data_IF_684530843801
#
_entry.id   IF_684530843801
#
_cell.length_a   1.000
_cell.length_b   1.000
_cell.length_c   1.000
_cell.angle_alpha   90.00
_cell.angle_beta   90.00
_cell.angle_gamma   90.00
#
_symmetry.space_group_name_H-M   'P 1'
#
loop_
_entity.id
_entity.type
_entity.pdbx_description
1 polymer ?
#
# COMPACT_ATOMS: atom_id res chain seq x y z
N UNK A 1 5.55 -4.55 12.77
CA UNK A 1 4.97 -3.43 12.65
C UNK A 1 5.03 -2.67 11.33
N UNK A 2 6.40 -2.77 11.51
CA UNK A 2 7.01 -1.49 10.16
C UNK A 2 6.54 -2.14 8.49
N UNK A 3 6.59 -3.38 8.44
CA UNK A 3 6.58 -3.62 6.89
C UNK A 3 5.51 -3.39 6.35
N UNK A 4 4.32 -3.71 6.91
CA UNK A 4 3.05 -4.23 6.36
C UNK A 4 2.75 -2.74 5.27
N UNK A 5 3.02 -1.45 5.79
CA UNK A 5 2.91 -0.23 5.42
C UNK A 5 3.48 -0.29 3.64
N UNK A 6 4.83 -0.47 3.72
CA UNK A 6 6.16 -0.96 3.10
C UNK A 6 5.82 -1.87 1.85
N UNK A 7 5.18 -3.02 2.60
CA UNK A 7 4.67 -3.78 1.44
C UNK A 7 3.19 -3.16 0.52
N UNK A 8 1.90 -2.99 1.49
CA UNK A 8 1.07 -2.27 1.18
C UNK A 8 1.10 -0.86 -0.31
N UNK A 9 2.10 -0.43 0.27
CA UNK A 9 3.10 0.93 -0.81
C UNK A 9 3.74 -0.24 -2.30
N UNK A 10 4.52 -1.27 -1.71
CA UNK A 10 4.74 -1.66 -2.67
C UNK A 10 3.67 -2.21 -3.67
N UNK A 11 2.52 -3.10 -3.04
CA UNK A 11 1.48 -3.46 -3.60
C UNK A 11 1.11 -2.50 -4.46
N UNK A 12 0.54 -1.38 -3.94
CA UNK A 12 -0.20 -0.32 -4.64
C UNK A 12 0.58 0.59 -5.69
N UNK A 13 1.72 0.36 -5.72
CA UNK A 13 2.67 0.85 -6.62
C UNK A 13 2.82 -0.71 -8.47
N UNK A 14 2.89 -1.79 -7.75
CA UNK A 14 2.70 -2.73 -8.66
C UNK A 14 1.44 -2.49 -9.72
N UNK A 15 0.19 -1.99 -8.62
CA UNK A 15 -0.91 -1.85 -9.59
C UNK A 15 -0.82 -0.92 -10.11
N UNK A 16 -0.45 0.08 -10.14
CA UNK A 16 0.02 1.59 -10.73
C UNK A 16 0.64 1.04 -12.29
N UNK A 17 1.58 -0.03 -12.19
CA UNK A 17 2.32 -0.30 -13.15
C UNK A 17 1.83 -1.23 -13.92
N UNK A 18 0.37 -2.06 -13.44
CA UNK A 18 -0.27 -3.03 -14.40
C UNK A 18 0.78 -4.40 -14.08
N UNK A 19 1.54 -4.64 -13.24
CA UNK A 19 2.46 -5.50 -12.97
C UNK A 19 2.02 -6.82 -12.37
N UNK A 20 2.20 -8.44 -13.01
CA UNK A 20 1.88 -9.32 -11.63
C UNK A 20 2.80 -9.63 -11.16
N UNK A 21 1.87 -9.79 -9.45
CA UNK A 21 2.51 -10.46 -8.28
C UNK A 21 2.94 -11.62 -8.59
N UNK A 22 3.95 -12.33 -8.38
CA UNK A 22 4.77 -13.55 -8.66
C UNK A 22 4.40 -14.03 -7.88
N UNK A 23 4.34 -15.85 -7.57
CA UNK A 23 2.87 -16.70 -6.71
C UNK A 23 4.45 -16.63 -5.26
N UNK A 24 5.39 -16.43 -5.76
CA UNK A 24 6.23 -16.72 -4.60
C UNK A 24 6.19 -15.35 -4.00
N UNK A 25 6.03 -14.59 -3.91
CA UNK A 25 5.62 -13.00 -3.01
C UNK A 25 4.33 -13.08 -2.42
N UNK A 26 3.61 -13.62 -2.84
CA UNK A 26 1.97 -13.34 -2.79
C UNK A 26 1.85 -14.74 -1.54
N UNK A 27 2.81 -15.77 -1.44
CA UNK A 27 2.79 -16.81 -0.75
C UNK A 27 3.26 -16.00 0.88
N UNK A 28 4.83 -15.26 0.67
CA UNK A 28 5.07 -14.59 1.58
C UNK A 28 4.46 -13.87 2.30
N UNK A 29 3.52 -12.70 1.48
CA UNK A 29 3.01 -11.62 1.68
C UNK A 29 1.90 -12.44 2.80
N UNK A 30 1.24 -13.88 2.61
CA UNK A 30 -0.28 -14.03 2.81
C UNK A 30 0.15 -14.72 4.50
N UNK A 31 1.91 -14.94 4.62
CA UNK A 31 2.00 -15.51 5.87
C UNK A 31 2.50 -14.41 6.81
N UNK A 32 3.08 -13.21 6.53
CA UNK A 32 3.78 -12.32 7.20
C UNK A 32 2.90 -11.05 7.45
N UNK A 33 1.84 -10.55 6.80
CA UNK A 33 1.51 -9.40 6.83
C UNK A 33 -0.20 -9.62 7.39
N UNK A 34 -0.40 -7.86 7.80
CA UNK A 34 -1.65 -7.93 8.47
C UNK A 34 -2.91 -8.11 7.76
N UNK A 35 -4.00 -8.43 8.10
CA UNK A 35 -5.63 -8.42 7.07
C UNK A 35 -5.69 -7.37 6.60
N UNK A 36 -4.93 -5.91 6.60
CA UNK A 36 -5.45 -4.87 5.83
C UNK A 36 -4.76 -5.05 4.28
N UNK A 37 -3.18 -5.28 4.58
CA UNK A 37 -2.32 -5.94 3.62
C UNK A 37 -3.03 -7.19 2.91
N UNK A 38 -3.31 -8.19 3.23
CA UNK A 38 -3.82 -9.13 2.56
C UNK A 38 -5.06 -9.17 2.02
N UNK A 39 -6.13 -7.57 2.20
CA UNK A 39 -7.09 -7.12 1.77
C UNK A 39 -6.83 -6.12 0.48
N UNK A 40 -5.81 -6.01 0.83
CA UNK A 40 -5.18 -5.26 -0.66
C UNK A 40 -4.63 -6.15 -1.62
N UNK A 41 -4.10 -6.99 -1.60
CA UNK A 41 -3.82 -8.39 -1.90
C UNK A 41 -4.61 -9.27 -2.53
N UNK A 42 -6.08 -9.23 -1.78
CA UNK A 42 -7.57 -9.54 -2.66
C UNK A 42 -8.08 -8.76 -4.00
N UNK A 43 -8.06 -7.52 -3.58
CA UNK A 43 -8.27 -6.73 -4.77
C UNK A 43 -7.04 -7.12 -6.13
N UNK A 44 -5.93 -7.27 -5.68
CA UNK A 44 -4.80 -7.55 -6.92
C UNK A 44 -5.20 -8.70 -7.48
N UNK A 45 -5.62 -9.76 -6.21
CA UNK A 45 -6.13 -11.46 -7.15
C UNK A 45 -7.36 -10.70 -8.31
N UNK A 46 -8.53 -9.87 -7.75
CA UNK A 46 -9.88 -9.71 -8.58
C UNK A 46 -9.28 -8.89 -9.36
N UNK A 47 -8.61 -8.09 -9.83
CA UNK A 47 -8.25 -7.47 -11.21
C UNK A 47 -7.01 -8.22 -11.82
N UNK A 48 -6.76 -9.73 -11.52
CA UNK A 48 -6.12 -10.61 -12.47
C UNK A 48 -4.13 -9.99 -12.15
N UNK A 49 -4.09 -8.95 -11.31
CA UNK A 49 -3.00 -8.74 -11.23
C UNK A 49 -1.73 -9.86 -10.26
N UNK A 50 -2.28 -10.97 -10.31
CA UNK A 50 -1.93 -12.17 -9.28
C UNK A 50 -1.38 -13.30 -10.43
N UNK A 51 -0.35 -13.79 -10.32
CA UNK A 51 0.20 -15.17 -10.95
C UNK A 51 -0.17 -16.27 -10.74
N UNK A 52 -0.97 -16.24 -9.26
CA UNK A 52 -1.43 -17.25 -8.40
C UNK A 52 -2.61 -17.52 -8.28
N UNK A 53 -3.36 -18.77 -9.11
CA UNK A 53 -4.60 -18.67 -8.99
C UNK A 53 -5.34 -19.42 -7.64
N UNK A 54 -4.35 -19.81 -6.63
CA UNK A 54 -4.99 -20.02 -5.35
C UNK A 54 -5.13 -19.33 -4.25
N UNK A 55 -4.56 -17.46 -4.56
CA UNK A 55 -4.55 -16.65 -3.62
C UNK A 55 -6.03 -16.40 -3.03
N UNK A 56 -7.56 -16.56 -3.52
CA UNK A 56 -8.60 -16.73 -2.89
C UNK A 56 -9.06 -17.73 -1.80
N UNK A 57 -8.24 -18.77 -2.14
CA UNK A 57 -8.56 -19.81 -0.68
C UNK A 57 -7.55 -19.43 0.15
N UNK A 58 -6.16 -19.21 0.16
CA UNK A 58 -5.03 -19.41 0.70
C UNK A 58 -5.28 -17.83 2.29
N UNK A 59 -6.37 -16.73 1.19
CA UNK A 59 -6.76 -15.56 2.05
C UNK A 59 -7.62 -16.49 2.55
N UNK A 60 -8.79 -17.12 2.24
CA UNK A 60 -9.74 -17.28 3.24
C UNK A 60 -9.19 -18.09 4.74
N UNK A 61 -8.27 -19.21 4.34
CA UNK A 61 -7.51 -19.71 5.36
C UNK A 61 -7.10 -19.16 6.45
N UNK A 62 -6.67 -17.46 6.38
CA UNK A 62 -6.06 -16.69 6.97
C UNK A 62 -7.75 -16.31 8.11
N UNK A 63 -8.36 -15.97 7.76
CA UNK A 63 -9.79 -15.46 8.19
C UNK A 63 -10.08 -16.76 9.51
N UNK A 64 -9.40 -16.39 10.53
CA UNK A 64 -9.34 -17.26 11.87
C UNK A 64 -10.54 -16.62 12.51
N UNK A 65 -11.21 -17.09 13.07
CA UNK A 65 -12.85 -17.28 13.35
C UNK A 65 -13.72 -16.60 13.11
N UNK A 66 -14.32 -15.81 13.80
CA UNK A 66 -15.90 -14.99 13.33
C UNK A 66 -15.67 -13.98 12.11
N UNK A 67 -16.37 -13.99 11.10
CA UNK A 67 -16.12 -13.42 9.67
C UNK A 67 -16.26 -11.95 10.35
N UNK A 68 -17.35 -11.43 11.35
CA UNK A 68 -17.58 -10.43 11.39
C UNK A 68 -17.06 -9.79 12.67
N UNK A 69 -15.71 -10.10 13.20
CA UNK A 69 -15.32 -9.28 14.01
C UNK A 69 -13.92 -9.86 14.24
N UNK A 70 -13.30 -9.48 15.24
CA UNK A 70 -11.73 -9.48 15.86
C UNK A 70 -11.00 -8.70 14.27
N UNK A 71 -9.41 -9.52 14.29
CA UNK A 71 -8.39 -9.15 13.64
C UNK A 71 -8.19 -8.89 12.12
N UNK A 72 -9.31 -10.08 11.81
CA UNK A 72 -9.56 -10.33 9.97
C UNK A 72 -10.55 -10.01 9.69
N UNK A 73 -11.18 -9.25 10.50
CA UNK A 73 -12.95 -8.73 9.98
C UNK A 73 -12.51 -7.61 8.32
N UNK A 74 -11.41 -7.23 8.17
CA UNK A 74 -11.21 -6.26 6.68
C UNK A 74 -11.03 -7.23 5.78
N UNK A 75 -10.12 -8.43 5.97
CA UNK A 75 -9.82 -9.44 4.90
C UNK A 75 -11.29 -9.82 4.40
N UNK A 76 -12.17 -10.65 5.83
CA UNK A 76 -13.32 -10.86 4.82
C UNK A 76 -13.91 -9.95 4.41
N UNK A 77 -14.54 -8.47 4.90
CA UNK A 77 -15.08 -7.75 3.94
C UNK A 77 -14.70 -7.66 2.57
N UNK A 78 -13.47 -7.60 2.65
CA UNK A 78 -13.04 -7.57 1.34
C UNK A 78 -13.10 -8.54 -0.16
N UNK A 79 -12.77 -10.48 0.83
CA UNK A 79 -13.08 -11.33 0.06
C UNK A 79 -14.83 -11.43 -0.38
N UNK A 80 -15.90 -11.12 0.66
CA UNK A 80 -16.57 -10.77 0.34
C UNK A 80 -17.49 -9.70 -0.64
N UNK A 81 -16.84 -8.59 -0.62
CA UNK A 81 -17.11 -7.52 -1.41
C UNK A 81 -16.78 -7.98 -3.22
N UNK A 82 -15.88 -8.66 -3.11
CA UNK A 82 -14.85 -9.20 -4.63
C UNK A 82 -15.63 -10.44 -4.82
N UNK A 83 -16.37 -10.81 -4.38
CA UNK A 83 -16.87 -12.25 -4.63
C UNK A 83 -16.05 -13.35 -4.85
N UNK A 84 -15.34 -13.31 -4.10
CA UNK A 84 -14.03 -14.34 -3.92
C UNK A 84 -14.48 -15.72 -3.04
N UNK A 85 -15.09 -16.65 -3.82
CA UNK A 85 -16.03 -17.44 -3.16
C UNK A 85 -15.23 -18.20 -1.94
N UNK A 86 -15.86 -18.26 -0.60
CA UNK A 86 -15.52 -19.49 0.12
C UNK A 86 -17.02 -20.17 0.55
N UNK A 87 -17.22 -21.26 0.09
CA UNK A 87 -18.17 -21.93 0.31
C UNK A 87 -18.93 -22.20 1.98
N UNK A 88 -17.68 -21.94 2.92
CA UNK A 88 -17.97 -22.50 4.14
C UNK A 88 -17.40 -20.85 5.62
N UNK A 89 -17.72 -19.58 4.51
CA UNK A 89 -17.57 -19.01 5.04
C UNK A 89 -18.73 -18.73 6.60
N UNK A 90 -18.52 -19.90 7.23
CA UNK A 90 -19.68 -19.59 8.59
C UNK A 90 -19.92 -18.13 9.18
N UNK A 91 -21.43 -17.96 9.37
CA UNK A 91 -21.92 -17.00 10.12
C UNK A 91 -21.77 -16.89 11.29
N UNK A 92 -20.97 -17.24 12.17
CA UNK A 92 -20.70 -17.21 13.69
C UNK A 92 -21.41 -16.01 14.75
N UNK A 93 -22.66 -16.26 14.90
CA UNK A 93 -23.44 -15.43 15.99
C UNK A 93 -22.47 -14.77 17.03
N UNK A 94 -22.58 -13.41 17.36
CA UNK A 94 -21.81 -12.54 18.24
C UNK A 94 -21.29 -11.33 17.46
N UNK A 95 -21.12 -10.78 15.97
CA UNK A 95 -20.86 -10.26 15.43
C UNK A 95 -21.39 -8.29 15.84
N UNK A 96 -20.01 -7.42 15.52
CA UNK A 96 -20.66 -6.05 15.80
C UNK A 96 -21.14 -5.50 15.13
N UNK A 97 -22.39 -5.15 15.10
CA UNK A 97 -23.85 -4.72 14.32
C UNK A 97 -23.11 -3.68 13.05
N UNK A 98 -22.21 -3.06 13.62
CA UNK A 98 -21.53 -1.69 12.57
C UNK A 98 -20.86 -2.49 11.20
N UNK A 99 -19.58 -3.87 12.29
CA UNK A 99 -19.19 -4.56 11.01
C UNK A 99 -20.49 -5.49 10.40
N UNK A 100 -20.94 -6.09 10.98
CA UNK A 100 -22.12 -7.05 10.21
C UNK A 100 -22.88 -6.09 9.00
N UNK A 101 -22.99 -4.81 9.11
CA UNK A 101 -23.59 -3.57 8.40
C UNK A 101 -22.97 -3.69 7.20
N UNK A 102 -21.50 -3.09 7.12
CA UNK A 102 -20.81 -3.46 5.83
C UNK A 102 -20.60 -4.59 5.58
N UNK A 103 -20.46 -5.54 5.90
CA UNK A 103 -20.88 -7.25 4.75
C UNK A 103 -22.14 -6.75 4.57
N UNK A 104 -22.79 -6.84 4.75
CA UNK A 104 -24.98 -7.04 4.69
C UNK A 104 -24.21 -6.38 3.17
N UNK A 105 -23.57 -4.59 3.53
CA UNK A 105 -24.11 -4.15 2.15
C UNK A 105 -22.52 -3.79 1.12
N UNK A 106 -21.74 -5.18 1.25
CA UNK A 106 -21.35 -5.12 1.07
C UNK A 106 -19.48 -4.16 0.20
N UNK A 107 -19.87 -3.37 1.52
CA UNK A 107 -18.82 -2.42 1.46
C UNK A 107 -17.19 -2.31 1.29
N UNK A 108 -16.94 -1.77 0.27
CA UNK A 108 -15.19 -1.72 0.50
C UNK A 108 -14.51 -0.87 1.29
N UNK A 109 -13.23 -1.00 1.79
CA UNK A 109 -12.49 -0.15 2.72
C UNK A 109 -11.80 0.58 0.84
N UNK A 110 -11.44 -0.18 0.25
CA UNK A 110 -10.55 0.34 -0.70
C UNK A 110 -11.23 0.62 -1.96
N UNK A 111 -10.95 2.06 -2.85
CA UNK A 111 -11.37 3.14 -3.58
C UNK A 111 -10.29 2.14 -4.52
N UNK A 112 -10.32 1.40 -5.39
CA UNK A 112 -9.34 0.83 -5.95
C UNK A 112 -8.70 1.97 -7.22
N UNK A 113 -9.83 3.18 -7.87
CA UNK A 113 -9.27 3.96 -8.83
C UNK A 113 -8.62 5.21 -7.98
N UNK A 114 -8.82 5.04 -6.82
CA UNK A 114 -8.50 6.18 -6.16
C UNK A 114 -6.22 6.16 -6.23
N UNK A 115 -6.55 7.78 -6.79
CA UNK A 115 -4.78 8.12 -6.41
C UNK A 115 -4.46 8.73 -5.67
N UNK A 116 -2.91 8.66 -5.57
CA UNK A 116 -2.27 9.67 -4.31
C UNK A 116 -2.70 10.93 -3.85
N UNK A 117 -3.34 11.37 -2.40
CA UNK A 117 -3.24 12.60 -2.42
C UNK A 117 -2.73 13.84 -2.99
N UNK A 118 -1.22 13.55 -2.77
CA UNK A 118 -0.42 14.11 -3.60
C UNK A 118 -0.45 14.38 -4.78
N UNK A 119 -0.78 13.80 -5.94
CA UNK A 119 -0.97 14.22 -6.92
C UNK A 119 -2.70 14.70 -7.12
N UNK A 120 -3.35 14.53 -6.51
CA UNK A 120 -4.76 15.48 -6.89
C UNK A 120 -4.01 16.79 -6.88
N UNK A 121 -4.51 17.36 -8.34
CA UNK A 121 -4.39 18.65 -8.88
C UNK A 121 -5.54 20.09 -7.81
N UNK A 122 -5.24 19.98 -6.70
CA UNK A 122 -5.79 21.39 -6.37
C UNK A 122 -5.04 21.77 -5.07
N UNK A 123 -4.13 22.33 -5.66
CA UNK A 123 -2.93 23.54 -4.50
C UNK A 123 -2.18 23.51 -5.32
N UNK A 124 -1.63 25.09 -5.38
CA UNK A 124 0.07 25.00 -5.49
C UNK A 124 0.32 24.73 -3.99
N UNK A 125 1.03 23.66 -4.37
CA UNK A 125 2.03 23.34 -3.18
C UNK A 125 3.55 24.31 -3.06
N UNK A 126 3.00 25.29 -2.12
CA UNK A 126 4.12 26.22 -1.96
C UNK A 126 4.89 25.30 -0.91
N UNK A 127 5.97 24.35 -1.50
CA UNK A 127 6.55 23.74 -0.62
C UNK A 127 6.17 22.19 -0.23
N UNK A 128 6.37 21.39 -0.62
CA UNK A 128 6.23 20.18 0.15
C UNK A 128 7.68 19.53 -0.34
N UNK A 129 8.89 19.54 -0.31
CA UNK A 129 10.09 19.12 -0.02
C UNK A 129 10.54 20.05 1.40
N UNK A 130 10.52 20.28 2.69
CA UNK A 130 10.75 20.53 3.82
C UNK A 130 12.56 20.02 3.40
N UNK A 131 13.61 20.81 3.15
CA UNK A 131 14.65 20.26 3.23
C UNK A 131 15.13 19.50 4.38
N UNK A 132 15.23 18.25 4.22
CA UNK A 132 15.98 17.31 5.22
C UNK A 132 17.10 17.59 5.45
N UNK A 133 17.57 18.81 6.09
CA UNK A 133 18.93 19.18 6.27
C UNK A 133 19.59 18.03 7.50
N UNK A 134 20.40 16.88 6.95
CA UNK A 134 21.08 16.01 7.50
C UNK A 134 21.72 16.42 8.53
N UNK A 135 20.96 16.70 9.29
CA UNK A 135 22.45 16.61 10.75
C UNK A 135 23.13 15.89 11.00
N UNK A 136 23.90 15.51 9.89
CA UNK A 136 25.56 15.28 9.88
C UNK A 136 25.90 16.42 9.96
N UNK A 137 26.37 16.99 11.53
CA UNK A 137 27.21 17.63 11.93
C UNK A 137 28.79 16.99 11.40
N UNK A 138 29.08 16.73 10.57
CA UNK A 138 30.29 16.80 9.82
C UNK A 138 31.35 18.23 10.46
N UNK A 139 31.94 18.22 11.44
CA UNK A 139 32.71 19.16 12.28
C UNK A 139 33.91 18.38 11.12
N UNK A 140 34.52 19.27 10.19
CA UNK A 140 35.50 20.02 9.80
C UNK A 140 35.89 21.03 9.60
N UNK A 141 36.86 21.83 9.97
CA UNK A 141 36.95 23.24 9.73
C UNK A 141 37.54 23.31 8.67
N UNK A 142 37.40 23.85 7.30
CA UNK A 142 38.34 23.95 6.27
C UNK A 142 37.37 25.15 5.54
N UNK A 143 37.94 26.11 5.45
CA UNK A 143 38.05 27.68 5.62
C UNK A 143 38.15 27.82 3.72
N UNK A 144 36.70 28.15 3.14
CA UNK A 144 36.17 28.63 2.37
C UNK A 144 36.91 30.20 1.26
N UNK A 145 38.06 29.64 0.70
CA UNK A 145 38.59 30.29 -0.21
C UNK A 145 37.99 30.93 -1.34
N UNK A 146 36.80 32.15 -1.66
CA UNK A 146 36.70 32.07 -2.61
C UNK A 146 37.69 32.76 -3.92
N UNK A 147 37.54 31.31 -5.02
CA UNK A 147 38.45 31.82 -6.40
C UNK A 147 37.44 33.21 -7.33
N UNK A 148 38.20 34.42 -6.61
CA UNK A 148 37.72 35.25 -7.80
C UNK A 148 37.91 34.78 -9.60
N UNK A 149 36.66 34.58 -10.03
CA UNK A 149 36.95 34.29 -11.41
C UNK A 149 37.15 35.59 -12.19
N UNK A 150 38.43 36.37 -12.49
CA UNK A 150 37.92 37.91 -13.51
C UNK A 150 38.22 37.09 -15.14
N UNK A 151 37.24 37.33 -15.63
CA UNK A 151 36.81 36.91 -17.19
C UNK A 151 37.58 38.21 -18.03
N UNK A 152 39.18 37.87 -18.12
CA UNK A 152 39.05 38.96 -19.19
C UNK A 152 38.45 39.09 -20.79
N UNK A 153 37.75 39.87 -20.86
CA UNK A 153 37.11 40.19 -22.09
C UNK A 153 38.34 41.16 -22.65
N UNK A 154 39.28 40.75 -23.54
CA UNK A 154 40.11 41.34 -24.97
C UNK A 154 40.63 40.76 -25.31
N UNK A 155 40.69 39.86 -26.44
CA UNK A 155 41.70 40.16 -27.97
C UNK A 155 40.68 40.11 -28.81
N UNK A 156 40.91 41.21 -29.91
CA UNK A 156 39.91 41.03 -31.30
C UNK A 156 41.02 40.98 -32.55
N UNK A 157 40.51 40.08 -33.37
CA UNK A 157 40.99 39.91 -34.47
C UNK A 157 42.93 39.67 -34.99
#
# INVERSE_FOLDING_TARGET
>A
MGRDSEVLWSLWALKELKSRLPKILSESIIQNNNALTLAFLAHMFANGLTSDKTIGQSLWDRVEGNTFSGPYWPLSLELMHLDVANANASVVTGAEAAIRALHDKKLSLFHWSAGPAVFSKSGKSKRAIEAYTSDYDDVDDSEYVPVDIWVDDEISF
#
